data_IF_072927556010
#
_entry.id   IF_072927556010
#
_cell.length_a   1.000
_cell.length_b   1.000
_cell.length_c   1.000
_cell.angle_alpha   90.00
_cell.angle_beta   90.00
_cell.angle_gamma   90.00
#
_symmetry.space_group_name_H-M   'P 1'
#
loop_
_entity.id
_entity.type
_entity.pdbx_description
1 polymer ?
2 non-polymer ?
3 water ?
#
# COMPACT_ATOMS: atom_id res chain seq x y z
N UNK A 1 -14.12 -6.42 14.68
CA UNK A 1 -13.16 -6.32 13.52
C UNK A 1 -12.88 -4.87 13.14
N UNK A 2 -11.85 -4.67 12.32
CA UNK A 2 -11.43 -3.33 11.94
C UNK A 2 -11.36 -3.26 10.42
N UNK A 3 -12.09 -2.30 9.87
CA UNK A 3 -12.48 -2.33 8.47
C UNK A 3 -12.08 -1.08 7.72
N UNK A 4 -11.47 -1.30 6.56
CA UNK A 4 -11.09 -0.23 5.65
C UNK A 4 -12.07 -0.08 4.50
N UNK A 5 -12.45 1.17 4.21
CA UNK A 5 -13.12 1.54 2.98
C UNK A 5 -12.06 1.84 1.93
N UNK A 6 -12.13 1.17 0.79
CA UNK A 6 -11.13 1.33 -0.26
C UNK A 6 -11.82 1.90 -1.50
N UNK A 7 -11.59 3.18 -1.74
CA UNK A 7 -12.19 3.90 -2.86
C UNK A 7 -11.32 4.10 -4.10
N UNK A 8 -11.94 4.68 -5.12
CA UNK A 8 -11.28 4.98 -6.39
C UNK A 8 -10.80 3.71 -7.08
N UNK A 9 -11.64 2.67 -7.04
CA UNK A 9 -11.31 1.43 -7.72
C UNK A 9 -11.71 1.54 -9.18
N UNK A 10 -10.81 1.14 -10.07
CA UNK A 10 -11.16 0.86 -11.46
C UNK A 10 -12.37 -0.07 -11.47
N UNK A 11 -13.35 0.20 -12.33
CA UNK A 11 -14.53 -0.68 -12.43
C UNK A 11 -14.19 -2.11 -12.88
N UNK A 12 -12.98 -2.32 -13.39
CA UNK A 12 -12.51 -3.67 -13.75
C UNK A 12 -11.93 -4.44 -12.56
N UNK A 13 -11.89 -3.82 -11.38
CA UNK A 13 -11.38 -4.51 -10.20
C UNK A 13 -12.49 -5.37 -9.61
N UNK A 14 -12.28 -6.68 -9.63
CA UNK A 14 -13.23 -7.61 -9.01
C UNK A 14 -12.72 -8.04 -7.63
N UNK A 15 -13.48 -8.91 -6.97
CA UNK A 15 -13.11 -9.38 -5.63
C UNK A 15 -11.71 -9.98 -5.63
N UNK A 16 -11.41 -10.81 -6.62
CA UNK A 16 -10.10 -11.45 -6.73
C UNK A 16 -8.95 -10.44 -6.77
N UNK A 17 -9.11 -9.41 -7.61
CA UNK A 17 -8.11 -8.35 -7.74
C UNK A 17 -7.91 -7.58 -6.42
N UNK A 18 -9.01 -7.18 -5.80
CA UNK A 18 -8.95 -6.45 -4.54
C UNK A 18 -8.30 -7.29 -3.43
N UNK A 19 -8.74 -8.54 -3.29
CA UNK A 19 -8.18 -9.45 -2.28
C UNK A 19 -6.69 -9.68 -2.45
N UNK A 20 -6.26 -9.86 -3.69
CA UNK A 20 -4.84 -10.07 -4.00
C UNK A 20 -3.96 -8.89 -3.57
N UNK A 21 -4.55 -7.68 -3.57
CA UNK A 21 -3.83 -6.47 -3.20
C UNK A 21 -3.63 -6.34 -1.69
N UNK A 22 -4.48 -7.01 -0.90
CA UNK A 22 -4.42 -6.90 0.57
C UNK A 22 -4.18 -8.19 1.36
N UNK A 23 -4.32 -9.34 0.68
CA UNK A 23 -4.25 -10.71 1.23
C UNK A 23 -3.15 -10.96 2.27
N UNK A 24 -1.98 -10.39 2.03
CA UNK A 24 -0.80 -10.74 2.81
C UNK A 24 -0.47 -9.80 3.97
N UNK A 25 -1.28 -8.77 4.16
CA UNK A 25 -1.08 -7.88 5.28
C UNK A 25 -1.44 -8.56 6.58
N UNK A 26 -0.65 -8.30 7.65
CA UNK A 26 -0.96 -8.87 8.97
C UNK A 26 -2.41 -8.63 9.38
N UNK A 27 -3.04 -9.69 9.88
CA UNK A 27 -4.42 -9.64 10.39
C UNK A 27 -5.55 -9.54 9.37
N UNK A 28 -5.22 -9.59 8.08
CA UNK A 28 -6.22 -9.59 7.00
C UNK A 28 -7.21 -10.73 7.17
N UNK A 29 -8.48 -10.41 6.95
CA UNK A 29 -9.56 -11.39 7.02
C UNK A 29 -10.24 -11.62 5.68
N UNK A 30 -10.61 -10.52 5.01
CA UNK A 30 -11.47 -10.59 3.83
C UNK A 30 -11.48 -9.29 3.04
N UNK A 31 -11.95 -9.36 1.80
CA UNK A 31 -12.18 -8.17 0.97
C UNK A 31 -13.36 -8.32 0.03
N UNK A 32 -14.08 -7.23 -0.22
CA UNK A 32 -15.25 -7.24 -1.12
C UNK A 32 -15.35 -5.96 -1.95
N UNK A 33 -15.59 -6.12 -3.24
CA UNK A 33 -15.89 -4.97 -4.09
C UNK A 33 -17.40 -4.77 -4.09
N UNK A 34 -17.83 -3.54 -3.83
CA UNK A 34 -19.26 -3.19 -3.88
C UNK A 34 -19.78 -3.02 -5.29
N UNK A 35 -20.96 -3.55 -5.54
CA UNK A 35 -21.58 -3.42 -6.85
C UNK A 35 -23.06 -3.15 -6.70
N UNK A 36 -23.61 -2.52 -7.72
CA UNK A 36 -25.00 -2.07 -7.71
C UNK A 36 -25.92 -3.25 -8.01
N UNK A 37 -26.72 -3.66 -7.03
CA UNK A 37 -27.51 -4.90 -7.17
C UNK A 37 -28.68 -4.83 -8.13
N UNK A 38 -28.87 -3.65 -8.71
CA UNK A 38 -29.83 -3.47 -9.79
C UNK A 38 -29.21 -3.46 -11.19
N UNK A 39 -27.88 -3.35 -11.27
CA UNK A 39 -27.18 -3.30 -12.57
C UNK A 39 -26.03 -4.30 -12.71
N UNK A 40 -25.45 -4.70 -11.58
CA UNK A 40 -24.28 -5.57 -11.60
C UNK A 40 -22.98 -4.80 -11.69
N UNK A 41 -23.07 -3.47 -11.94
CA UNK A 41 -21.90 -2.63 -12.17
C UNK A 41 -21.21 -2.32 -10.86
N UNK A 42 -19.84 -2.46 -10.83
CA UNK A 42 -19.06 -2.03 -9.68
C UNK A 42 -19.39 -0.61 -9.30
N UNK A 43 -19.39 -0.35 -8.00
CA UNK A 43 -19.54 1.00 -7.49
C UNK A 43 -18.20 1.70 -7.35
N UNK A 44 -17.11 1.02 -7.71
CA UNK A 44 -15.78 1.66 -7.69
C UNK A 44 -15.21 1.82 -6.30
N UNK A 45 -15.75 1.05 -5.36
CA UNK A 45 -15.17 0.99 -4.02
C UNK A 45 -15.45 -0.35 -3.41
N UNK A 46 -14.74 -0.63 -2.32
CA UNK A 46 -14.83 -1.92 -1.67
C UNK A 46 -14.42 -1.82 -0.21
N UNK A 47 -14.41 -2.95 0.47
CA UNK A 47 -14.00 -3.03 1.87
C UNK A 47 -12.96 -4.12 2.08
N UNK A 48 -12.06 -3.88 3.04
CA UNK A 48 -11.07 -4.86 3.50
C UNK A 48 -11.11 -4.94 5.04
N UNK A 49 -11.21 -6.16 5.58
CA UNK A 49 -11.40 -6.40 7.01
C UNK A 49 -10.14 -6.96 7.68
N UNK A 50 -9.93 -6.59 8.94
CA UNK A 50 -8.78 -7.04 9.74
C UNK A 50 -9.18 -7.41 11.17
N UNK A 51 -8.40 -8.29 11.81
CA UNK A 51 -8.66 -8.63 13.23
C UNK A 51 -8.18 -7.54 14.19
N UNK A 52 -7.21 -6.75 13.73
CA UNK A 52 -6.45 -5.83 14.57
C UNK A 52 -6.50 -4.40 14.04
N UNK A 53 -6.76 -3.45 14.94
CA UNK A 53 -6.82 -2.03 14.57
C UNK A 53 -5.48 -1.51 14.06
N UNK A 54 -4.41 -1.79 14.80
CA UNK A 54 -3.08 -1.33 14.42
C UNK A 54 -2.68 -1.86 13.05
N UNK A 55 -3.02 -3.12 12.78
CA UNK A 55 -2.73 -3.76 11.50
C UNK A 55 -3.58 -3.20 10.35
N UNK A 56 -4.86 -2.92 10.61
CA UNK A 56 -5.69 -2.23 9.62
C UNK A 56 -5.12 -0.83 9.32
N UNK A 57 -4.72 -0.12 10.38
CA UNK A 57 -4.11 1.20 10.24
C UNK A 57 -2.85 1.15 9.38
N UNK A 58 -1.98 0.18 9.65
CA UNK A 58 -0.75 0.07 8.87
C UNK A 58 -0.99 -0.31 7.41
N UNK A 59 -1.97 -1.18 7.15
CA UNK A 59 -2.27 -1.58 5.78
C UNK A 59 -2.80 -0.38 5.00
N UNK A 60 -3.69 0.37 5.65
CA UNK A 60 -4.19 1.61 5.07
C UNK A 60 -3.04 2.54 4.70
N UNK A 61 -2.12 2.75 5.64
CA UNK A 61 -1.06 3.73 5.42
C UNK A 61 -0.08 3.24 4.35
N UNK A 62 0.18 1.95 4.37
CA UNK A 62 1.03 1.30 3.40
C UNK A 62 0.51 1.42 1.96
N UNK A 63 -0.80 1.30 1.79
CA UNK A 63 -1.46 1.27 0.48
C UNK A 63 -2.07 2.60 0.03
N UNK A 64 -2.12 3.58 0.93
CA UNK A 64 -2.74 4.87 0.63
C UNK A 64 -2.15 5.49 -0.64
N UNK A 65 -3.01 5.76 -1.61
CA UNK A 65 -2.61 6.40 -2.86
C UNK A 65 -1.75 5.57 -3.79
N UNK A 66 -1.55 4.29 -3.45
CA UNK A 66 -0.80 3.39 -4.32
C UNK A 66 -1.71 2.96 -5.45
N UNK A 67 -1.14 2.72 -6.62
CA UNK A 67 -1.95 2.36 -7.80
C UNK A 67 -2.38 0.90 -7.85
N UNK A 68 -3.66 0.70 -8.17
CA UNK A 68 -4.19 -0.61 -8.49
C UNK A 68 -4.92 -0.46 -9.81
N UNK A 69 -4.54 -1.27 -10.81
CA UNK A 69 -5.13 -1.17 -12.15
C UNK A 69 -5.21 0.29 -12.63
N UNK A 70 -4.14 1.04 -12.40
CA UNK A 70 -4.00 2.38 -12.95
C UNK A 70 -4.64 3.50 -12.15
N UNK A 71 -5.26 3.16 -11.02
CA UNK A 71 -5.97 4.13 -10.19
C UNK A 71 -5.44 4.16 -8.76
N UNK A 72 -5.23 5.37 -8.21
CA UNK A 72 -4.73 5.46 -6.83
C UNK A 72 -5.78 5.03 -5.82
N UNK A 73 -5.39 4.14 -4.91
CA UNK A 73 -6.29 3.71 -3.85
C UNK A 73 -6.58 4.86 -2.90
N UNK A 74 -7.85 5.06 -2.59
CA UNK A 74 -8.27 6.12 -1.67
C UNK A 74 -8.88 5.46 -0.46
N UNK A 75 -8.14 5.42 0.63
CA UNK A 75 -8.46 4.53 1.73
C UNK A 75 -8.80 5.30 3.00
N UNK A 76 -9.86 4.87 3.68
CA UNK A 76 -10.21 5.42 4.99
C UNK A 76 -10.86 4.37 5.86
N UNK A 77 -11.04 4.69 7.14
CA UNK A 77 -11.80 3.82 8.03
C UNK A 77 -13.22 3.69 7.50
N UNK A 78 -13.74 2.47 7.45
CA UNK A 78 -15.13 2.26 7.07
C UNK A 78 -16.06 3.06 7.99
N UNK A 79 -17.03 3.72 7.38
CA UNK A 79 -18.02 4.54 8.10
C UNK A 79 -19.27 4.65 7.23
N UNK A 80 -20.37 5.11 7.83
CA UNK A 80 -21.62 5.29 7.08
C UNK A 80 -21.40 6.20 5.88
N UNK A 81 -21.88 5.78 4.71
CA UNK A 81 -21.77 6.61 3.52
C UNK A 81 -22.78 7.75 3.61
N UNK A 82 -22.30 8.96 3.33
CA UNK A 82 -23.05 10.21 3.50
C UNK A 82 -23.88 10.59 2.28
N UNK A 83 -25.04 11.21 2.51
CA UNK A 83 -25.84 11.88 1.47
C UNK A 83 -26.42 10.92 0.42
N UNK B 1 15.78 17.50 -0.86
CA UNK B 1 15.64 16.01 -0.85
C UNK B 1 14.35 15.54 -1.54
N UNK B 2 14.40 14.37 -2.17
CA UNK B 2 13.26 13.80 -2.92
C UNK B 2 13.01 12.34 -2.52
N UNK B 3 11.80 12.08 -2.02
CA UNK B 3 11.60 10.91 -1.17
C UNK B 3 10.49 9.99 -1.63
N UNK B 4 10.81 8.70 -1.66
CA UNK B 4 9.86 7.67 -2.04
C UNK B 4 9.26 7.05 -0.80
N UNK B 5 7.94 6.91 -0.84
CA UNK B 5 7.23 6.08 0.12
C UNK B 5 7.09 4.67 -0.45
N UNK B 6 7.62 3.69 0.27
CA UNK B 6 7.61 2.32 -0.21
C UNK B 6 6.67 1.49 0.65
N UNK B 7 5.54 1.09 0.08
CA UNK B 7 4.56 0.29 0.82
C UNK B 7 4.53 -1.18 0.44
N UNK B 8 3.66 -1.92 1.12
CA UNK B 8 3.53 -3.37 0.97
C UNK B 8 4.81 -4.15 1.33
N UNK B 9 5.54 -3.67 2.33
CA UNK B 9 6.71 -4.41 2.81
C UNK B 9 6.34 -5.60 3.69
N UNK B 10 7.00 -6.73 3.44
CA UNK B 10 6.99 -7.87 4.35
C UNK B 10 7.45 -7.38 5.71
N UNK B 11 6.76 -7.78 6.79
CA UNK B 11 7.16 -7.40 8.15
C UNK B 11 8.59 -7.81 8.52
N UNK B 12 9.15 -8.77 7.77
CA UNK B 12 10.53 -9.20 8.00
C UNK B 12 11.57 -8.34 7.29
N UNK B 13 11.12 -7.30 6.58
CA UNK B 13 12.06 -6.41 5.89
C UNK B 13 12.57 -5.40 6.91
N UNK B 14 13.88 -5.41 7.14
CA UNK B 14 14.53 -4.42 8.01
C UNK B 14 15.29 -3.38 7.17
N UNK B 15 15.95 -2.43 7.83
CA UNK B 15 16.66 -1.34 7.15
C UNK B 15 17.67 -1.90 6.16
N UNK B 16 18.43 -2.91 6.59
CA UNK B 16 19.45 -3.50 5.73
C UNK B 16 18.84 -4.05 4.43
N UNK B 17 17.74 -4.79 4.57
CA UNK B 17 17.04 -5.36 3.42
C UNK B 17 16.50 -4.27 2.47
N UNK B 18 15.84 -3.26 3.03
CA UNK B 18 15.31 -2.16 2.22
C UNK B 18 16.43 -1.39 1.53
N UNK B 19 17.46 -1.02 2.29
CA UNK B 19 18.61 -0.30 1.73
C UNK B 19 19.30 -1.06 0.60
N UNK B 20 19.48 -2.36 0.78
CA UNK B 20 20.12 -3.17 -0.27
C UNK B 20 19.35 -3.12 -1.58
N UNK B 21 18.03 -3.01 -1.49
CA UNK B 21 17.17 -2.98 -2.68
C UNK B 21 17.27 -1.69 -3.49
N UNK B 22 17.75 -0.60 -2.87
CA UNK B 22 17.78 0.72 -3.52
C UNK B 22 19.14 1.43 -3.57
N UNK B 23 20.11 0.93 -2.81
CA UNK B 23 21.34 1.70 -2.56
C UNK B 23 22.24 1.91 -3.77
N UNK B 24 22.05 1.08 -4.80
CA UNK B 24 22.83 1.19 -6.04
C UNK B 24 22.21 2.12 -7.08
N UNK B 25 21.00 2.60 -6.82
CA UNK B 25 20.37 3.58 -7.72
C UNK B 25 21.05 4.94 -7.61
N UNK B 26 21.21 5.64 -8.75
CA UNK B 26 21.80 6.98 -8.75
C UNK B 26 21.11 7.98 -7.82
N UNK B 27 21.92 8.77 -7.10
CA UNK B 27 21.48 9.83 -6.18
C UNK B 27 20.84 9.32 -4.87
N UNK B 28 20.90 8.01 -4.66
CA UNK B 28 20.42 7.39 -3.42
C UNK B 28 21.16 7.97 -2.21
N UNK B 29 20.41 8.26 -1.15
CA UNK B 29 20.96 8.73 0.12
C UNK B 29 20.79 7.68 1.21
N UNK B 30 19.54 7.31 1.46
CA UNK B 30 19.19 6.60 2.69
C UNK B 30 17.90 5.81 2.54
N UNK B 31 17.66 4.90 3.48
CA UNK B 31 16.40 4.18 3.56
C UNK B 31 16.04 3.85 4.99
N UNK B 32 14.75 3.88 5.29
CA UNK B 32 14.26 3.53 6.63
C UNK B 32 12.96 2.75 6.59
N UNK B 33 12.89 1.67 7.37
CA UNK B 33 11.64 0.93 7.54
C UNK B 33 10.95 1.49 8.76
N UNK B 34 9.67 1.83 8.62
CA UNK B 34 8.92 2.35 9.76
C UNK B 34 8.43 1.22 10.64
N UNK B 35 8.50 1.46 11.95
CA UNK B 35 8.06 0.48 12.93
C UNK B 35 7.39 1.22 14.09
N UNK B 36 6.53 0.48 14.78
CA UNK B 36 5.69 0.98 15.88
C UNK B 36 6.53 1.09 17.16
N UNK B 37 6.74 2.32 17.62
CA UNK B 37 7.63 2.57 18.75
C UNK B 37 7.09 2.14 20.09
N UNK B 38 5.88 1.59 20.09
CA UNK B 38 5.35 0.97 21.30
C UNK B 38 5.40 -0.56 21.28
N UNK B 39 5.82 -1.16 20.16
CA UNK B 39 5.86 -2.63 20.04
C UNK B 39 7.10 -3.21 19.36
N UNK B 40 7.79 -2.40 18.56
CA UNK B 40 8.99 -2.86 17.84
C UNK B 40 8.64 -3.42 16.48
N UNK B 41 7.36 -3.61 16.25
CA UNK B 41 6.90 -4.26 15.02
C UNK B 41 6.91 -3.33 13.83
N UNK B 42 7.45 -3.81 12.71
CA UNK B 42 7.38 -3.10 11.43
C UNK B 42 5.95 -2.75 11.04
N UNK B 43 5.80 -1.54 10.51
CA UNK B 43 4.52 -1.09 9.97
C UNK B 43 4.30 -1.53 8.52
N UNK B 44 5.31 -2.16 7.91
CA UNK B 44 5.19 -2.67 6.54
C UNK B 44 5.30 -1.60 5.47
N UNK B 45 5.98 -0.51 5.80
CA UNK B 45 6.32 0.50 4.82
C UNK B 45 7.55 1.27 5.27
N UNK B 46 8.15 2.02 4.35
CA UNK B 46 9.37 2.75 4.62
C UNK B 46 9.61 3.87 3.62
N UNK B 47 10.78 4.48 3.72
CA UNK B 47 11.15 5.62 2.91
C UNK B 47 12.51 5.39 2.33
N UNK B 48 12.67 5.85 1.10
CA UNK B 48 13.96 5.87 0.43
C UNK B 48 14.17 7.28 -0.10
N UNK B 49 15.34 7.86 0.20
CA UNK B 49 15.62 9.27 -0.08
C UNK B 49 16.69 9.42 -1.14
N UNK B 50 16.55 10.47 -1.95
CA UNK B 50 17.43 10.78 -3.09
C UNK B 50 17.74 12.28 -3.12
N UNK B 51 18.89 12.64 -3.69
CA UNK B 51 19.26 14.05 -3.84
C UNK B 51 18.51 14.76 -4.98
N UNK B 52 18.13 13.99 -6.01
CA UNK B 52 17.55 14.52 -7.23
C UNK B 52 16.17 13.93 -7.53
N UNK B 53 15.25 14.78 -7.98
CA UNK B 53 13.88 14.38 -8.30
C UNK B 53 13.81 13.37 -9.43
N UNK B 54 14.52 13.66 -10.52
CA UNK B 54 14.56 12.76 -11.66
C UNK B 54 15.07 11.37 -11.27
N UNK B 55 16.13 11.34 -10.46
CA UNK B 55 16.71 10.08 -10.03
C UNK B 55 15.77 9.29 -9.11
N UNK B 56 15.09 9.99 -8.20
CA UNK B 56 14.05 9.35 -7.38
C UNK B 56 12.95 8.73 -8.25
N UNK B 57 12.49 9.48 -9.25
CA UNK B 57 11.43 9.01 -10.16
C UNK B 57 11.86 7.77 -10.94
N UNK B 58 13.11 7.76 -11.41
CA UNK B 58 13.68 6.62 -12.12
C UNK B 58 13.76 5.36 -11.26
N UNK B 59 14.17 5.50 -10.00
CA UNK B 59 14.20 4.37 -9.07
C UNK B 59 12.80 3.82 -8.79
N UNK B 60 11.83 4.72 -8.62
CA UNK B 60 10.43 4.34 -8.45
C UNK B 60 9.93 3.47 -9.61
N UNK B 61 10.22 3.89 -10.84
CA UNK B 61 9.85 3.10 -12.02
C UNK B 61 10.48 1.72 -12.09
N UNK B 62 11.79 1.60 -11.83
CA UNK B 62 12.46 0.30 -11.90
C UNK B 62 11.94 -0.69 -10.89
N UNK B 63 11.58 -0.20 -9.71
CA UNK B 63 11.26 -1.07 -8.60
C UNK B 63 9.77 -1.30 -8.40
N UNK B 64 8.95 -0.55 -9.14
CA UNK B 64 7.49 -0.58 -8.97
C UNK B 64 6.93 -1.97 -9.21
N UNK B 65 6.23 -2.53 -8.22
CA UNK B 65 5.63 -3.87 -8.32
C UNK B 65 6.59 -5.05 -8.23
N UNK B 66 7.89 -4.79 -8.07
CA UNK B 66 8.88 -5.86 -7.97
C UNK B 66 8.85 -6.50 -6.59
N UNK B 67 9.09 -7.80 -6.55
CA UNK B 67 9.00 -8.53 -5.29
C UNK B 67 10.20 -8.23 -4.40
N UNK B 68 9.92 -8.05 -3.12
CA UNK B 68 10.93 -8.00 -2.08
C UNK B 68 10.41 -8.90 -0.98
N UNK B 69 11.17 -9.95 -0.67
CA UNK B 69 10.74 -10.94 0.32
C UNK B 69 9.29 -11.39 0.08
N UNK B 70 8.96 -11.61 -1.20
CA UNK B 70 7.71 -12.23 -1.61
C UNK B 70 6.52 -11.30 -1.75
N UNK B 71 6.75 -10.00 -1.57
CA UNK B 71 5.69 -9.00 -1.63
C UNK B 71 6.02 -7.90 -2.65
N UNK B 72 5.06 -7.55 -3.54
CA UNK B 72 5.30 -6.48 -4.52
C UNK B 72 5.48 -5.07 -3.91
N UNK B 73 6.55 -4.37 -4.28
CA UNK B 73 6.77 -3.00 -3.82
C UNK B 73 5.73 -2.05 -4.39
N UNK B 74 5.07 -1.31 -3.50
CA UNK B 74 4.13 -0.27 -3.91
C UNK B 74 4.71 1.09 -3.62
N UNK B 75 5.12 1.79 -4.66
CA UNK B 75 5.93 2.98 -4.48
C UNK B 75 5.24 4.24 -4.95
N UNK B 76 5.23 5.25 -4.10
CA UNK B 76 4.78 6.57 -4.54
C UNK B 76 5.62 7.67 -3.92
N UNK B 77 5.30 8.93 -4.20
CA UNK B 77 6.00 10.05 -3.59
C UNK B 77 5.61 10.19 -2.12
N UNK B 78 6.60 10.44 -1.26
CA UNK B 78 6.33 10.68 0.15
C UNK B 78 5.49 11.95 0.33
N UNK B 79 4.49 11.88 1.20
CA UNK B 79 3.60 13.02 1.43
C UNK B 79 3.45 13.33 2.91
X LIG C 1 -8.32 9.76 4.32
X LIG C 1 -8.93 10.96 4.74
X LIG C 1 -7.49 9.17 5.45
X LIG C 1 -7.54 7.77 5.39
X LIG C 1 -8.07 9.57 6.80
X LIG C 1 -7.54 8.68 7.76
X LIG D 1 -2.49 10.04 6.27
X LIG D 1 -3.71 10.70 6.48
X LIG D 1 -1.34 11.03 6.36
X LIG D 1 -1.49 11.96 5.31
X LIG D 1 -0.03 10.28 6.20
X LIG D 1 1.02 11.21 6.05
#
# INVERSE_FOLDING_TARGET
TFNLFVGDLNVNVDDETLRNAFKDFPSYLSGHVMWDMQTGSSRGYGFVSFTSQDDAQNAMDSMQGQDLNGRPLRINWAAKLEH
TFNLFVGDLNVNVDDETLRNAFKDFPSYLSGHVMWDMQTGSSRGYGFVSFTSQDDAQNAMDSMQGQDLNGRPLRINWAAKLEH
GOL C1 O1 C2 O2 C3 O3
GOL C1 O1 C2 O2 C3 O3
#
